data_IF_467723644860
#
_entry.id   IF_467723644860
#
_cell.length_a   1.000
_cell.length_b   1.000
_cell.length_c   1.000
_cell.angle_alpha   90.00
_cell.angle_beta   90.00
_cell.angle_gamma   90.00
#
_symmetry.space_group_name_H-M   'P 1'
#
loop_
_entity.id
_entity.type
_entity.pdbx_description
1 polymer ?
#
# COMPACT_ATOMS: atom_id res chain seq x y z
N UNK A 1 21.99 0.53 12.33
CA UNK A 1 21.20 1.21 11.02
C UNK A 1 20.61 2.42 11.56
N UNK A 2 20.79 3.53 11.11
CA UNK A 2 19.96 5.06 12.22
C UNK A 2 18.54 5.08 11.18
N UNK A 3 17.31 4.49 11.71
CA UNK A 3 16.22 4.20 10.78
C UNK A 3 15.87 6.21 10.10
N UNK A 4 15.79 6.56 11.24
CA UNK A 4 15.94 8.43 10.91
C UNK A 4 16.80 8.85 9.59
N UNK A 5 17.94 8.55 10.06
CA UNK A 5 19.17 8.86 9.20
C UNK A 5 18.84 8.75 7.75
N UNK A 6 18.36 7.38 7.63
CA UNK A 6 17.74 6.62 6.22
C UNK A 6 16.81 7.81 5.97
N UNK A 7 16.16 7.64 6.83
CA UNK A 7 14.45 8.30 6.43
C UNK A 7 14.68 9.83 5.77
N UNK A 8 15.75 10.66 6.51
CA UNK A 8 16.18 11.92 5.89
C UNK A 8 16.87 11.97 4.69
N UNK A 9 17.85 10.82 4.52
CA UNK A 9 18.25 10.99 3.27
C UNK A 9 17.46 10.47 2.18
N UNK A 10 16.18 10.13 1.75
CA UNK A 10 14.95 9.36 1.34
C UNK A 10 15.43 7.99 1.14
N UNK A 11 15.96 7.16 2.04
CA UNK A 11 16.71 5.75 1.16
C UNK A 11 15.58 4.87 1.86
N UNK A 12 14.24 5.19 2.59
CA UNK A 12 13.37 4.73 2.92
C UNK A 12 11.94 4.79 2.30
N UNK A 13 12.16 3.85 1.37
CA UNK A 13 10.91 3.53 0.08
C UNK A 13 9.71 3.09 0.78
N UNK A 14 9.17 3.11 2.28
CA UNK A 14 7.83 1.94 2.58
C UNK A 14 6.82 1.23 1.57
N UNK A 15 6.64 2.11 0.26
CA UNK A 15 5.60 2.18 -0.53
C UNK A 15 5.83 1.34 -1.51
N UNK A 16 7.03 1.39 -1.70
CA UNK A 16 7.50 0.91 -2.95
C UNK A 16 8.20 -0.65 -2.55
N UNK A 17 7.39 -1.41 -3.33
CA UNK A 17 7.32 -3.08 -3.05
C UNK A 17 7.19 -3.56 -4.80
N UNK A 18 8.77 -4.13 -4.82
CA UNK A 18 8.09 -5.05 -5.81
C UNK A 18 7.87 -6.86 -5.94
N UNK A 19 6.65 -7.08 -6.53
CA UNK A 19 5.51 -8.06 -6.38
C UNK A 19 7.07 -9.43 -7.00
N UNK A 20 7.20 -10.49 -6.45
CA UNK A 20 7.55 -11.34 -6.86
C UNK A 20 7.00 -11.69 -8.61
N UNK A 21 7.98 -12.13 -9.56
CA UNK A 21 6.85 -12.50 -10.43
C UNK A 21 6.62 -13.90 -10.13
N UNK A 22 6.28 -15.10 -11.23
CA UNK A 22 5.31 -16.03 -10.87
C UNK A 22 5.14 -16.30 -9.81
N UNK A 23 4.32 -15.25 -9.02
CA UNK A 23 3.43 -15.85 -8.18
C UNK A 23 1.89 -15.45 -8.66
N UNK A 24 0.91 -16.23 -7.83
CA UNK A 24 -0.50 -16.19 -8.10
C UNK A 24 -0.61 -14.43 -8.12
N UNK A 25 -0.30 -13.72 -7.79
CA UNK A 25 -0.72 -11.86 -8.42
C UNK A 25 -0.11 -11.43 -9.83
N UNK A 26 1.29 -12.37 -9.85
CA UNK A 26 1.46 -12.11 -11.39
C UNK A 26 0.67 -12.46 -12.37
N UNK A 27 -0.11 -14.05 -11.85
CA UNK A 27 -0.90 -14.78 -12.59
C UNK A 27 -1.68 -13.64 -12.88
N UNK A 28 -2.77 -13.28 -11.90
CA UNK A 28 -3.87 -12.46 -11.93
C UNK A 28 -3.75 -10.60 -12.69
N UNK A 29 -2.60 -10.38 -12.47
CA UNK A 29 -2.20 -9.13 -13.39
C UNK A 29 -1.92 -9.19 -14.65
N UNK A 30 -1.26 -10.38 -14.98
CA UNK A 30 -1.51 -10.78 -16.74
C UNK A 30 -3.02 -10.87 -17.47
N UNK A 31 -4.14 -11.58 -16.17
CA UNK A 31 -5.11 -11.64 -16.30
C UNK A 31 -5.91 -10.68 -16.87
N UNK A 32 -5.82 -9.69 -15.87
CA UNK A 32 -6.43 -8.07 -16.13
C UNK A 32 -5.99 -7.30 -17.01
N UNK A 33 -4.96 -7.52 -17.04
CA UNK A 33 -4.26 -6.83 -18.62
C UNK A 33 -4.99 -7.15 -19.88
N UNK A 34 -4.88 -8.50 -20.04
CA UNK A 34 -5.70 -9.19 -20.84
C UNK A 34 -7.03 -8.75 -20.96
N UNK A 35 -7.35 -9.51 -20.06
CA UNK A 35 -8.79 -8.36 -19.94
C UNK A 35 -9.39 -7.31 -20.59
N UNK A 36 -8.45 -6.60 -20.00
CA UNK A 36 -8.46 -4.93 -20.22
C UNK A 36 -8.37 -4.56 -21.89
N UNK A 37 -6.98 -5.39 -22.46
CA UNK A 37 -7.02 -5.10 -23.78
C UNK A 37 -8.03 -5.49 -24.52
N UNK A 38 -8.62 -6.79 -24.34
CA UNK A 38 -9.67 -6.90 -24.81
C UNK A 38 -10.87 -5.74 -24.90
N UNK A 39 -11.68 -5.51 -23.99
CA UNK A 39 -12.70 -4.62 -23.69
C UNK A 39 -12.23 -3.53 -24.13
N UNK A 40 -10.66 -2.88 -24.16
CA UNK A 40 -9.97 -1.85 -25.05
C UNK A 40 -10.77 -1.46 -26.65
N UNK A 41 -10.48 -3.12 -26.97
CA UNK A 41 -10.87 -3.18 -28.82
C UNK A 41 -12.13 -3.01 -28.83
N UNK A 42 -13.09 -3.81 -27.81
CA UNK A 42 -14.37 -3.49 -28.01
C UNK A 42 -15.38 -2.52 -28.02
N UNK A 43 -14.39 -1.71 -27.58
CA UNK A 43 -15.11 -0.01 -26.68
C UNK A 43 -15.07 0.56 -28.08
N UNK A 44 -16.23 1.88 -28.63
CA UNK A 44 -16.15 2.83 -29.37
C UNK A 44 -14.94 3.52 -28.60
N UNK A 45 -14.51 4.93 -29.38
CA UNK A 45 -14.15 5.83 -29.16
C UNK A 45 -14.30 6.94 -27.87
N UNK A 46 -15.97 6.95 -27.63
CA UNK A 46 -16.36 7.70 -27.04
C UNK A 46 -16.70 6.96 -25.60
N UNK A 47 -16.54 5.68 -25.58
CA UNK A 47 -16.39 4.97 -24.42
C UNK A 47 -15.27 4.58 -24.03
N UNK A 48 -14.42 4.16 -24.79
CA UNK A 48 -12.94 4.53 -24.19
C UNK A 48 -12.57 5.64 -23.39
N UNK A 49 -13.00 6.94 -24.36
CA UNK A 49 -12.56 8.20 -23.34
C UNK A 49 -13.41 8.05 -21.72
N UNK A 50 -14.63 8.07 -21.75
CA UNK A 50 -15.12 7.58 -20.65
C UNK A 50 -14.44 6.13 -19.94
N UNK A 51 -14.53 5.16 -20.38
CA UNK A 51 -13.96 4.14 -19.61
C UNK A 51 -11.83 4.14 -18.79
N UNK A 52 -11.28 5.39 -20.04
CA UNK A 52 -9.85 6.05 -19.56
C UNK A 52 -9.99 7.00 -17.96
N UNK A 53 -11.03 7.86 -18.08
CA UNK A 53 -11.65 8.61 -17.35
C UNK A 53 -12.19 7.61 -15.97
N UNK A 54 -12.88 6.94 -15.77
CA UNK A 54 -13.29 5.77 -14.86
C UNK A 54 -12.14 5.64 -14.38
N UNK A 55 -10.75 4.51 -14.88
CA UNK A 55 -9.37 4.32 -14.64
C UNK A 55 -8.86 5.33 -13.84
N UNK A 56 -8.27 6.25 -14.17
CA UNK A 56 -8.22 7.84 -13.37
C UNK A 56 -8.78 8.26 -12.28
N UNK A 57 -9.89 7.98 -12.46
CA UNK A 57 -10.32 8.54 -10.79
C UNK A 57 -10.48 7.18 -10.07
N UNK A 58 -10.17 5.95 -10.30
CA UNK A 58 -9.96 4.57 -9.52
C UNK A 58 -8.70 4.73 -9.08
N UNK A 59 -7.30 4.99 -10.12
CA UNK A 59 -6.16 5.38 -9.56
C UNK A 59 -6.24 6.04 -8.49
N UNK A 60 -7.00 7.11 -8.59
CA UNK A 60 -6.48 8.88 -7.66
C UNK A 60 -7.83 8.05 -6.09
N UNK A 61 -8.32 6.63 -6.18
CA UNK A 61 -9.23 6.85 -4.82
C UNK A 61 -8.67 5.72 -4.16
N UNK A 62 -7.53 5.12 -4.91
CA UNK A 62 -6.83 3.92 -4.45
C UNK A 62 -5.64 4.56 -4.51
N UNK A 63 -5.27 5.29 -4.46
CA UNK A 63 -4.00 6.52 -3.71
C UNK A 63 -4.14 7.27 -2.88
N UNK A 64 -5.58 8.04 -2.60
CA UNK A 64 -5.85 8.17 -1.26
C UNK A 64 -6.03 6.99 -0.44
N UNK A 65 -6.66 6.32 -0.38
CA UNK A 65 -7.19 4.81 0.60
C UNK A 65 -6.07 4.87 1.03
N UNK A 66 -4.75 4.07 -0.01
CA UNK A 66 -3.14 3.46 0.75
C UNK A 66 -2.90 4.51 1.57
N UNK A 67 -2.74 5.86 1.11
CA UNK A 67 -2.45 6.54 1.77
C UNK A 67 -2.82 6.67 3.21
N UNK A 68 -3.64 7.04 3.40
CA UNK A 68 -4.79 6.78 4.82
C UNK A 68 -4.69 5.56 5.32
N UNK A 69 -4.72 4.21 4.73
CA UNK A 69 -4.34 3.10 5.10
C UNK A 69 -3.01 3.41 5.98
N UNK A 70 -2.15 3.96 5.28
CA UNK A 70 -0.11 4.26 5.83
C UNK A 70 -0.34 4.89 7.26
N UNK A 71 -0.96 6.10 7.04
CA UNK A 71 -1.41 6.85 8.19
C UNK A 71 -1.46 6.08 9.17
N UNK A 72 -3.06 5.63 8.97
CA UNK A 72 -3.24 4.92 10.15
C UNK A 72 -2.57 3.65 10.67
N UNK A 73 -1.84 2.84 9.84
CA UNK A 73 -1.18 2.12 10.08
C UNK A 73 0.37 2.56 11.35
N UNK A 74 0.99 3.55 10.69
CA UNK A 74 1.92 4.44 11.65
C UNK A 74 1.18 5.12 12.99
N UNK A 75 -0.08 5.56 12.86
CA UNK A 75 -0.58 5.83 14.04
C UNK A 75 -0.71 4.94 15.28
N UNK A 76 -1.07 3.64 14.62
CA UNK A 76 -1.88 2.61 15.35
C UNK A 76 -0.28 1.56 16.15
N UNK A 77 0.93 1.57 15.14
CA UNK A 77 1.88 1.46 15.51
C UNK A 77 2.72 2.17 16.67
N UNK A 78 2.72 3.69 16.70
CA UNK A 78 2.93 4.61 17.83
C UNK A 78 2.42 4.26 18.80
N UNK A 79 0.99 4.10 19.07
CA UNK A 79 0.11 3.80 19.86
C UNK A 79 0.55 2.86 20.67
N UNK A 80 0.69 1.36 20.11
CA UNK A 80 1.42 0.44 20.26
C UNK A 80 2.42 0.29 21.34
N UNK A 81 4.14 1.37 20.67
CA UNK A 81 4.88 1.70 21.54
C UNK A 81 4.61 2.82 22.63
N UNK A 82 3.75 3.52 22.40
CA UNK A 82 3.40 4.31 24.14
C UNK A 82 2.59 3.03 25.05
N UNK A 83 2.19 2.72 24.81
CA UNK A 83 1.53 1.39 25.31
C UNK A 83 2.11 0.93 26.29
N UNK A 84 3.24 -0.18 25.51
CA UNK A 84 4.37 -0.80 26.12
C UNK A 84 4.87 0.01 26.98
N UNK A 85 5.72 1.16 26.73
CA UNK A 85 6.18 2.09 27.40
C UNK A 85 5.84 2.48 28.64
N UNK A 86 4.50 2.78 28.98
CA UNK A 86 3.78 3.64 29.98
C UNK A 86 3.14 2.38 30.75
N UNK A 87 2.71 1.32 30.60
CA UNK A 87 2.23 0.15 31.26
C UNK A 87 3.09 -1.25 31.69
N UNK A 88 3.42 -0.67 32.69
CA UNK A 88 3.75 -2.62 33.53
C UNK A 88 2.71 -3.36 33.72
N UNK A 89 1.88 -3.87 32.85
CA UNK A 89 0.85 -4.60 33.09
C UNK A 89 1.53 -6.15 32.99
N UNK A 90 2.44 -6.74 33.51
CA UNK A 90 3.18 -7.49 33.33
C UNK A 90 2.64 -8.10 35.13
N UNK A 91 2.66 -9.39 35.46
CA UNK A 91 2.36 -10.05 36.43
C UNK A 91 3.82 -10.06 37.08
N UNK A 92 4.49 -10.04 36.06
CA UNK A 92 6.51 -10.77 37.01
C UNK A 92 7.22 -9.16 36.77
N UNK A 93 7.77 -8.92 38.61
CA UNK A 93 8.42 -7.93 38.91
C UNK A 93 9.84 -8.46 38.04
N UNK A 94 10.79 -7.46 37.78
CA UNK A 94 12.44 -7.66 37.21
C UNK A 94 12.99 -8.29 38.75
N UNK A 95 13.62 -9.32 38.53
CA UNK A 95 15.02 -10.04 39.89
C UNK A 95 16.03 -8.57 39.88
N UNK A 96 15.89 -7.89 40.50
CA UNK A 96 16.95 -7.31 41.28
C UNK A 96 17.71 -7.59 41.79
#
# INVERSE_FOLDING_TARGET
MRILEEFWYGNLHPNEKLFRRQTEFDHILKLLVRNEDKLMESLNDSEKETFTKYRECCDEISQISECEIFINGFQLGARFIIECYNNHDGVFEDVT
#
